data_IF_441750860815
#
_entry.id   IF_441750860815
#
_cell.length_a   1.000
_cell.length_b   1.000
_cell.length_c   1.000
_cell.angle_alpha   90.00
_cell.angle_beta   90.00
_cell.angle_gamma   90.00
#
_symmetry.space_group_name_H-M   'P 1'
#
loop_
_entity.id
_entity.type
_entity.pdbx_description
1 polymer ?
#
# COMPACT_ATOMS: atom_id res chain seq x y z
N UNK A 1 -16.31 3.33 4.14
CA UNK A 1 -14.78 3.84 3.88
C UNK A 1 -14.48 2.94 2.66
N UNK A 2 -14.37 3.38 1.60
CA UNK A 2 -14.29 2.36 0.39
C UNK A 2 -12.77 2.30 0.29
N UNK A 3 -11.71 1.15 0.33
CA UNK A 3 -10.89 0.78 -0.80
C UNK A 3 -11.23 0.58 -2.05
N UNK A 4 -10.82 2.04 -2.77
CA UNK A 4 -10.60 2.21 -3.84
C UNK A 4 -9.33 1.38 -4.64
N UNK A 5 -9.79 0.22 -6.10
CA UNK A 5 -9.15 -0.10 -6.45
C UNK A 5 -9.16 -0.49 -8.29
N UNK A 6 -8.21 -0.55 -9.01
CA UNK A 6 -8.33 -0.97 -10.50
C UNK A 6 -7.20 -2.00 -10.42
N UNK A 7 -7.49 -2.92 -11.30
CA UNK A 7 -6.46 -4.21 -12.00
C UNK A 7 -5.74 -4.15 -13.17
N UNK A 8 -4.52 -4.42 -13.53
CA UNK A 8 -3.38 -4.41 -14.57
C UNK A 8 -3.24 -5.37 -14.70
N UNK A 9 -2.91 -5.65 -16.18
CA UNK A 9 -2.62 -7.08 -16.37
C UNK A 9 -0.93 -6.52 -17.52
N UNK A 10 -0.08 -8.00 -17.34
CA UNK A 10 1.23 -7.93 -18.55
C UNK A 10 0.66 -7.45 -19.57
N UNK A 11 1.54 -6.90 -19.83
CA UNK A 11 1.81 -6.25 -21.45
C UNK A 11 2.69 -7.28 -22.06
N UNK A 12 2.55 -7.51 -23.74
CA UNK A 12 3.36 -8.38 -24.26
C UNK A 12 4.44 -7.63 -24.76
N UNK A 13 5.88 -7.74 -24.98
CA UNK A 13 7.02 -7.26 -25.16
C UNK A 13 6.49 -6.95 -26.63
N UNK A 14 5.48 -7.20 -28.11
CA UNK A 14 5.26 -7.26 -28.92
C UNK A 14 4.54 -5.63 -29.07
N UNK A 15 3.76 -5.57 -27.99
CA UNK A 15 2.47 -4.81 -28.31
C UNK A 15 3.13 -2.85 -28.19
N UNK A 16 3.77 -3.39 -26.78
CA UNK A 16 4.14 -1.91 -26.49
C UNK A 16 4.82 -1.11 -27.07
N UNK A 17 5.56 -1.48 -28.13
CA UNK A 17 6.03 -0.81 -29.21
C UNK A 17 5.13 0.08 -29.98
N UNK A 18 3.85 -0.50 -30.33
CA UNK A 18 3.11 0.40 -30.59
C UNK A 18 2.21 1.33 -30.28
N UNK A 19 2.59 1.68 -28.57
CA UNK A 19 2.08 2.46 -27.55
C UNK A 19 2.19 3.66 -28.06
N UNK A 20 1.30 3.92 -28.12
CA UNK A 20 1.70 5.99 -27.82
C UNK A 20 1.63 6.67 -26.78
N UNK A 21 1.92 8.05 -25.68
CA UNK A 21 2.29 8.24 -24.55
C UNK A 21 1.35 8.13 -23.69
N UNK A 22 0.08 8.17 -24.00
CA UNK A 22 -1.77 7.54 -23.24
C UNK A 22 -1.60 6.09 -22.88
N UNK A 23 -1.03 5.11 -23.60
CA UNK A 23 -1.49 3.60 -23.49
C UNK A 23 -0.28 3.95 -23.10
N UNK A 24 0.94 3.78 -22.70
CA UNK A 24 1.94 3.52 -21.91
C UNK A 24 1.85 4.24 -20.62
N UNK A 25 1.16 5.02 -20.65
CA UNK A 25 0.75 5.86 -18.85
C UNK A 25 -0.38 4.78 -18.88
N UNK A 26 -1.19 4.69 -19.41
CA UNK A 26 -2.48 3.61 -18.88
C UNK A 26 -1.70 2.29 -18.33
N UNK A 27 -0.90 1.75 -19.10
CA UNK A 27 -0.14 0.15 -18.52
C UNK A 27 1.06 -0.17 -17.87
N UNK A 28 2.00 1.50 -17.56
CA UNK A 28 3.35 1.21 -16.69
C UNK A 28 2.75 2.50 -15.34
N UNK A 29 2.13 3.75 -15.80
CA UNK A 29 2.43 4.46 -14.57
C UNK A 29 1.25 3.99 -13.95
N UNK A 30 1.97 4.42 -12.68
CA UNK A 30 0.55 4.54 -11.47
C UNK A 30 0.62 5.48 -10.74
N UNK A 31 -0.40 6.64 -10.71
CA UNK A 31 -0.55 8.22 -10.27
C UNK A 31 -1.67 8.12 -9.14
N UNK A 32 -1.58 9.01 -8.61
CA UNK A 32 -2.62 9.28 -8.15
C UNK A 32 -3.17 8.63 -6.82
N UNK A 33 -2.30 8.17 -6.07
CA UNK A 33 -1.91 7.16 -5.29
C UNK A 33 -2.69 8.07 -3.76
N UNK A 34 -2.04 9.02 -3.73
CA UNK A 34 -1.88 10.47 -2.28
C UNK A 34 -3.77 11.22 -2.25
N UNK A 35 -4.66 10.60 -2.30
CA UNK A 35 -5.67 11.24 -2.66
C UNK A 35 -6.15 11.22 -0.57
N UNK A 36 -6.61 12.55 -0.11
CA UNK A 36 -6.89 12.81 0.91
C UNK A 36 -8.11 11.42 1.49
N UNK A 37 -8.18 10.83 2.86
CA UNK A 37 -8.82 10.14 3.16
C UNK A 37 -9.07 9.30 2.37
N UNK A 38 -8.41 8.92 1.56
CA UNK A 38 -8.61 7.67 0.79
C UNK A 38 -7.38 6.70 0.38
N UNK A 39 -7.69 5.34 0.68
CA UNK A 39 -6.73 4.39 0.05
C UNK A 39 -7.07 3.93 -1.36
N UNK A 40 -5.98 4.02 -1.93
CA UNK A 40 -5.92 3.45 -3.56
C UNK A 40 -5.18 2.60 -4.07
N UNK A 41 -5.51 1.58 -4.63
CA UNK A 41 -4.56 0.56 -5.25
C UNK A 41 -4.36 -0.13 -6.62
N UNK A 42 -3.28 -0.54 -7.21
CA UNK A 42 -3.35 -0.68 -8.19
C UNK A 42 -2.79 -2.41 -7.55
N UNK A 43 -3.62 -3.41 -8.62
CA UNK A 43 -3.49 -5.23 -8.22
C UNK A 43 -3.03 -5.18 -9.63
N UNK A 44 -1.91 -5.56 -9.88
CA UNK A 44 -1.34 -6.21 -11.02
C UNK A 44 -1.58 -7.71 -10.90
N UNK A 45 -1.34 -8.37 -12.48
CA UNK A 45 -1.66 -9.70 -12.48
C UNK A 45 -0.43 -9.55 -13.11
N UNK A 46 0.87 -9.14 -12.42
CA UNK A 46 2.32 -9.22 -12.44
C UNK A 46 2.58 -9.62 -11.36
N UNK A 47 2.99 -11.10 -11.45
CA UNK A 47 2.87 -12.02 -9.91
C UNK A 47 1.88 -11.62 -8.69
N UNK A 48 0.76 -11.39 -9.18
CA UNK A 48 0.06 -10.72 -8.21
C UNK A 48 0.16 -9.63 -7.11
N UNK A 49 1.08 -8.74 -7.51
CA UNK A 49 1.69 -7.53 -7.04
C UNK A 49 0.81 -6.76 -6.72
N UNK A 50 0.46 -6.06 -5.40
CA UNK A 50 -0.26 -4.76 -4.96
C UNK A 50 0.58 -3.28 -4.99
N UNK A 51 0.55 -2.61 -5.39
CA UNK A 51 0.89 -1.00 -4.91
C UNK A 51 0.01 -0.11 -5.00
N UNK A 52 0.14 0.55 -4.12
CA UNK A 52 -1.06 1.29 -3.63
C UNK A 52 -0.75 2.84 -2.53
N UNK A 53 -1.50 4.08 -2.21
CA UNK A 53 -1.23 4.54 -1.27
C UNK A 53 -2.57 4.73 0.08
N UNK A 54 -2.69 5.23 1.28
CA UNK A 54 -3.24 5.47 2.28
C UNK A 54 -2.59 7.37 2.51
N UNK A 55 -3.50 7.92 2.53
CA UNK A 55 -3.64 9.74 2.66
C UNK A 55 -4.26 9.91 3.91
N UNK A 56 -4.10 9.25 5.05
CA UNK A 56 -4.81 9.92 6.13
C UNK A 56 -5.15 11.22 6.52
N UNK A 57 -5.76 11.79 6.13
CA UNK A 57 -5.96 13.39 6.71
C UNK A 57 -6.70 13.02 7.25
N UNK A 58 -8.06 13.18 7.44
CA UNK A 58 -8.61 13.97 8.53
C UNK A 58 -9.85 12.97 9.08
N UNK A 59 -9.41 11.40 8.32
CA UNK A 59 -9.84 10.38 9.21
C UNK A 59 -9.08 9.51 8.96
N UNK A 60 -9.14 8.04 10.20
CA UNK A 60 -8.37 6.73 9.90
C UNK A 60 -8.79 6.29 8.78
N UNK A 61 -8.04 5.49 8.07
CA UNK A 61 -7.70 4.60 7.14
C UNK A 61 -7.74 3.56 6.96
N UNK A 62 -9.20 2.53 7.08
CA UNK A 62 -8.58 1.19 7.65
C UNK A 62 -8.66 0.25 6.28
N UNK A 63 -7.33 -0.25 5.93
CA UNK A 63 -7.12 -1.47 5.07
C UNK A 63 -8.27 -2.44 4.68
N UNK A 64 -9.40 -2.28 4.25
CA UNK A 64 -10.18 -3.69 4.10
C UNK A 64 -9.79 -4.02 2.70
N UNK A 65 -10.16 -5.43 2.37
CA UNK A 65 -10.53 -6.18 1.28
C UNK A 65 -10.95 -5.85 0.00
N UNK A 66 -10.14 -6.28 -1.06
CA UNK A 66 -10.95 -5.94 -2.51
C UNK A 66 -11.70 -7.38 -2.68
N UNK A 67 -12.50 -6.96 -3.58
CA UNK A 67 -13.15 -7.91 -4.24
C UNK A 67 -12.14 -8.89 -5.45
N UNK A 68 -10.48 -8.30 -6.07
CA UNK A 68 -10.03 -9.19 -6.27
C UNK A 68 -9.03 -10.40 -5.69
N UNK A 69 -9.28 -10.13 -4.80
CA UNK A 69 -8.73 -11.21 -3.20
C UNK A 69 -9.00 -12.13 -3.23
N UNK A 70 -10.86 -12.20 -3.22
CA UNK A 70 -11.27 -13.60 -2.46
C UNK A 70 -11.12 -13.72 -1.04
N UNK A 71 -10.69 -12.66 -0.63
CA UNK A 71 -10.45 -13.75 1.18
C UNK A 71 -11.20 -12.62 1.91
N UNK A 72 -11.42 -12.61 3.15
CA UNK A 72 -11.66 -12.04 4.18
C UNK A 72 -11.66 -11.08 4.76
N UNK A 73 -10.29 -11.28 4.87
CA UNK A 73 -9.06 -9.75 5.43
C UNK A 73 -7.81 -9.71 4.39
N UNK A 74 -7.62 -8.42 3.89
CA UNK A 74 -6.95 -8.00 2.61
C UNK A 74 -5.35 -8.95 2.98
N UNK A 75 -4.86 -9.07 4.46
CA UNK A 75 -3.46 -9.84 4.42
C UNK A 75 -3.48 -11.66 4.78
N UNK A 76 -4.78 -11.86 4.25
CA UNK A 76 -5.14 -13.42 4.73
C UNK A 76 -3.81 -14.50 4.11
N UNK A 77 -3.74 -13.86 3.21
CA UNK A 77 -2.73 -14.98 2.31
C UNK A 77 -1.46 -13.65 1.14
N UNK A 78 -1.31 -12.63 2.57
CA UNK A 78 0.07 -11.52 1.86
C UNK A 78 0.30 -11.37 2.62
N UNK A 79 1.46 -10.42 2.58
CA UNK A 79 2.31 -9.62 3.34
C UNK A 79 2.10 -8.44 2.79
N UNK A 80 2.32 -6.90 3.68
CA UNK A 80 2.65 -5.99 3.28
C UNK A 80 3.55 -4.70 3.86
N UNK A 81 4.39 -3.72 2.83
CA UNK A 81 5.40 -3.12 3.42
C UNK A 81 4.52 -1.91 3.26
N UNK A 82 4.48 -0.73 4.04
CA UNK A 82 4.21 0.58 4.08
C UNK A 82 5.41 1.59 4.22
N UNK A 83 5.86 2.32 3.14
CA UNK A 83 6.60 3.77 3.77
C UNK A 83 6.10 4.77 3.54
N UNK A 84 6.35 5.50 4.62
CA UNK A 84 5.30 6.92 5.13
C UNK A 84 6.91 8.07 4.29
N UNK A 85 5.75 8.61 3.31
CA UNK A 85 6.70 9.53 2.14
C UNK A 85 6.04 11.18 2.70
N UNK A 86 5.71 11.47 3.62
CA UNK A 86 4.73 12.25 4.21
C UNK A 86 4.88 12.69 5.10
N UNK A 87 3.92 13.55 6.24
CA UNK A 87 3.74 13.64 7.85
C UNK A 87 3.88 12.51 8.86
N UNK A 88 4.45 12.71 9.91
CA UNK A 88 4.56 11.66 10.87
C UNK A 88 3.08 10.77 10.65
N UNK A 89 3.14 9.95 11.04
CA UNK A 89 1.94 9.11 10.93
C UNK A 89 2.05 7.93 12.39
N UNK A 90 1.28 6.64 11.79
CA UNK A 90 0.76 5.87 12.69
C UNK A 90 -0.18 5.12 11.74
N UNK A 91 0.56 3.16 12.36
CA UNK A 91 -0.23 2.33 11.22
C UNK A 91 -0.22 1.19 12.75
N UNK A 92 -1.71 1.03 13.10
CA UNK A 92 -2.39 0.29 13.84
C UNK A 92 -2.57 -1.44 13.56
N UNK A 93 -1.72 -2.16 13.45
CA UNK A 93 -1.67 -3.53 12.96
C UNK A 93 -2.38 -4.59 14.64
N UNK A 94 -3.72 -5.14 14.47
CA UNK A 94 -4.29 -5.77 15.22
C UNK A 94 -4.27 -5.66 16.29
N UNK A 95 -4.15 -4.12 16.65
CA UNK A 95 -4.28 -3.28 17.90
C UNK A 95 -2.94 -3.12 18.44
N UNK A 96 -2.06 -3.32 17.83
CA UNK A 96 -0.83 -2.71 18.13
C UNK A 96 -0.11 -1.48 17.22
N UNK A 97 -0.16 -0.59 17.52
CA UNK A 97 0.23 1.24 17.22
C UNK A 97 1.94 0.86 17.00
N UNK A 98 2.35 1.35 15.36
CA UNK A 98 3.31 1.94 15.10
C UNK A 98 3.77 3.37 14.67
N UNK A 99 4.69 4.03 15.78
CA UNK A 99 4.90 5.55 14.97
C UNK A 99 5.89 5.67 14.08
N UNK A 100 5.33 5.72 12.92
CA UNK A 100 5.62 6.09 11.84
C UNK A 100 6.31 7.17 10.87
N UNK A 101 7.54 8.08 11.07
CA UNK A 101 8.05 9.50 10.52
C UNK A 101 8.29 9.26 9.38
N UNK A 102 8.59 10.11 8.77
CA UNK A 102 8.82 10.38 7.27
C UNK A 102 10.43 9.55 6.93
N UNK A 103 10.04 8.55 5.97
CA UNK A 103 11.21 7.91 5.63
C UNK A 103 10.74 6.72 6.07
N UNK A 104 10.61 6.06 7.42
CA UNK A 104 10.15 5.11 8.20
C UNK A 104 9.70 3.92 6.92
N UNK A 105 9.38 2.73 7.63
CA UNK A 105 8.49 1.93 6.97
C UNK A 105 8.08 0.54 8.08
N UNK A 106 6.95 -0.04 7.83
CA UNK A 106 6.97 -0.73 8.55
C UNK A 106 5.96 -2.25 7.65
N UNK A 107 7.19 -3.27 7.95
CA UNK A 107 6.69 -4.41 7.22
C UNK A 107 5.26 -5.33 8.42
N UNK A 108 4.64 -5.43 7.56
CA UNK A 108 3.40 -6.47 8.09
C UNK A 108 2.99 -7.73 7.76
N UNK A 109 2.94 -8.74 8.53
CA UNK A 109 3.50 -10.15 8.23
C UNK A 109 2.23 -10.68 7.64
N UNK A 110 1.99 -11.94 7.08
CA UNK A 110 0.71 -11.95 6.37
C UNK A 110 -0.21 -13.12 7.77
N UNK A 111 -1.81 -12.68 7.52
CA UNK A 111 -2.18 -12.58 8.70
C UNK A 111 -2.94 -11.76 9.34
N UNK A 112 -2.51 -10.84 9.33
CA UNK A 112 -2.87 -9.45 10.14
C UNK A 112 -4.60 -9.54 9.38
N UNK A 113 -5.15 -8.96 10.59
CA UNK A 113 -6.71 -9.14 9.91
C UNK A 113 -7.23 -7.45 10.15
N UNK A 114 -6.16 -6.35 10.80
CA UNK A 114 -6.38 -5.45 10.63
C UNK A 114 -5.60 -4.37 10.81
N UNK A 115 -5.36 -3.19 9.63
CA UNK A 115 -4.48 -2.10 9.73
C UNK A 115 -5.11 -1.45 9.19
N UNK A 116 -4.87 -0.40 10.46
CA UNK A 116 -5.80 1.01 10.05
C UNK A 116 -4.02 2.19 9.99
N UNK A 117 -4.39 3.22 9.05
CA UNK A 117 -3.52 4.28 8.65
C UNK A 117 -3.73 5.28 9.57
N UNK A 118 -3.00 6.50 10.69
CA UNK A 118 -3.27 7.57 10.73
C UNK A 118 -2.60 8.61 10.42
N UNK A 119 -3.00 9.65 10.02
CA UNK A 119 -1.97 10.74 10.60
C UNK A 119 -1.67 12.14 11.79
N UNK A 120 -1.21 12.16 12.84
CA UNK A 120 -0.23 12.99 13.43
C UNK A 120 -0.75 14.11 13.31
N UNK A 121 -0.47 15.13 11.96
CA UNK A 121 -1.09 16.44 11.95
C UNK A 121 -1.80 16.22 11.00
N UNK A 122 -3.49 16.60 10.62
CA UNK A 122 -3.88 16.44 9.54
C UNK A 122 -3.81 17.69 8.11
N UNK A 123 -3.59 18.77 9.28
CA UNK A 123 -2.41 19.87 8.15
C UNK A 123 -1.23 19.63 7.39
N UNK A 124 -0.55 18.39 8.08
CA UNK A 124 0.63 17.89 6.95
C UNK A 124 0.12 16.35 7.11
N UNK A 125 -0.38 15.49 6.59
CA UNK A 125 -0.86 14.16 6.37
C UNK A 125 0.22 13.35 6.18
N UNK A 126 0.13 12.16 6.78
CA UNK A 126 0.66 11.07 6.55
C UNK A 126 0.25 10.56 4.89
N UNK A 127 1.50 10.23 4.33
CA UNK A 127 1.63 9.23 3.04
C UNK A 127 2.13 8.12 2.88
N UNK A 128 1.27 7.24 2.98
CA UNK A 128 1.31 5.86 3.02
C UNK A 128 1.71 5.22 1.68
N UNK A 129 2.87 5.06 0.94
CA UNK A 129 3.17 4.13 -0.18
C UNK A 129 3.09 2.70 0.53
N UNK A 130 2.22 1.86 -0.09
CA UNK A 130 2.03 0.24 0.49
C UNK A 130 2.78 -0.55 -1.28
N UNK A 131 3.00 -1.36 -0.55
CA UNK A 131 2.99 -2.60 -1.46
C UNK A 131 2.57 -4.15 -1.17
N UNK A 132 1.99 -4.86 -1.49
CA UNK A 132 1.74 -6.10 -1.10
C UNK A 132 2.12 -7.10 -1.84
N UNK A 133 2.85 -8.21 -1.81
CA UNK A 133 2.80 -9.53 -2.38
C UNK A 133 2.60 -10.55 -1.21
N UNK A 134 2.28 -11.81 -2.67
CA UNK A 134 1.63 -13.07 -1.52
C UNK A 134 3.16 -13.72 -1.45
N UNK A 135 2.18 -13.91 0.37
CA UNK A 135 3.34 -14.80 1.16
C UNK A 135 3.06 -16.30 1.55
N UNK A 136 3.52 -17.15 1.85
CA UNK A 136 3.67 -18.33 2.20
C UNK A 136 3.70 -18.44 3.64
N UNK A 137 4.43 -17.88 4.32
CA UNK A 137 4.74 -17.76 5.52
C UNK A 137 4.38 -16.49 6.18
N UNK A 138 4.05 -16.37 7.54
CA UNK A 138 4.06 -15.37 8.60
C UNK A 138 5.17 -14.90 9.10
N UNK A 139 6.03 -13.74 9.36
CA UNK A 139 6.73 -12.94 10.15
C UNK A 139 6.20 -12.16 10.52
N UNK A 140 7.21 -12.20 11.76
CA UNK A 140 6.51 -10.69 13.09
C UNK A 140 6.40 -9.51 11.84
N UNK A 141 5.89 -8.58 12.81
CA UNK A 141 5.51 -7.22 12.21
C UNK A 141 6.93 -6.29 12.45
N UNK A 142 7.61 -5.75 11.84
CA UNK A 142 8.88 -5.03 11.94
C UNK A 142 9.19 -3.75 11.42
N UNK A 143 9.32 -2.91 12.04
CA UNK A 143 9.25 -1.38 12.06
C UNK A 143 10.65 -1.12 11.26
N UNK A 144 11.08 -0.09 10.75
CA UNK A 144 12.28 -0.35 10.23
C UNK A 144 12.33 1.63 9.74
N UNK A 145 13.59 2.16 10.40
CA UNK A 145 14.02 3.39 10.28
C UNK A 145 15.03 3.39 9.87
N UNK A 146 15.42 5.18 9.23
CA UNK A 146 16.73 5.29 8.30
C UNK A 146 17.80 4.58 9.01
N UNK A 147 18.42 4.46 9.90
CA UNK A 147 19.21 3.94 10.65
C UNK A 147 19.43 2.69 10.52
N UNK A 148 18.38 2.08 10.46
CA UNK A 148 18.68 0.34 10.16
C UNK A 148 18.73 -0.02 8.75
N UNK A 149 18.43 1.04 7.84
CA UNK A 149 18.79 0.81 6.41
C UNK A 149 20.25 1.05 5.48
N UNK A 150 20.41 -0.04 5.25
CA UNK A 150 22.02 0.13 4.53
C UNK A 150 22.15 0.95 3.13
N UNK A 151 23.31 2.01 4.07
CA UNK A 151 23.41 3.07 3.12
C UNK A 151 24.39 2.70 1.97
#
# INVERSE_FOLDING_TARGET
MTVNYTERYAVHPDDYEMYNSAMLRENFHVGGLFVADEVNLVYTQIDRFIVGGACPADTPLKLDTIDALKAVHFLDRRELGAVNVGGAGRITVDGETYDIAYKEALYVGAGAKEVVFESVDAANPAKFYLNSATAHHSYPNKKVGLDDAIK
#
